data_IF_136606249114
#
_entry.id   IF_136606249114
#
_cell.length_a   1.000
_cell.length_b   1.000
_cell.length_c   1.000
_cell.angle_alpha   90.00
_cell.angle_beta   90.00
_cell.angle_gamma   90.00
#
_symmetry.space_group_name_H-M   'P 1'
#
loop_
_entity.id
_entity.type
_entity.pdbx_description
1 polymer ?
#
# COMPACT_ATOMS: atom_id res chain seq x y z
N UNK A 1 -18.94 8.91 11.66
CA UNK A 1 -17.90 9.62 12.05
C UNK A 1 -17.25 9.47 10.78
N UNK A 2 -16.75 10.91 10.14
CA UNK A 2 -15.80 11.29 8.88
C UNK A 2 -14.19 10.48 9.82
N UNK A 3 -14.03 9.64 8.82
CA UNK A 3 -12.22 8.93 9.21
C UNK A 3 -12.02 10.57 9.69
N UNK A 4 -11.07 11.01 10.62
CA UNK A 4 -10.27 11.81 11.32
C UNK A 4 -9.11 12.12 10.42
N UNK A 5 -7.78 12.93 10.53
CA UNK A 5 -6.39 13.12 10.22
C UNK A 5 -5.61 11.86 10.99
N UNK A 6 -6.12 11.09 12.04
CA UNK A 6 -5.54 9.84 12.55
C UNK A 6 -5.90 9.23 11.36
N UNK A 7 -6.82 8.79 10.60
CA UNK A 7 -6.57 7.75 10.02
C UNK A 7 -6.01 7.86 8.52
N UNK A 8 -5.26 9.61 8.39
CA UNK A 8 -4.18 9.30 6.95
C UNK A 8 -2.94 8.98 7.64
N UNK A 9 -2.53 9.48 8.84
CA UNK A 9 -1.62 8.93 9.87
C UNK A 9 -1.09 7.74 10.04
N UNK A 10 -2.44 6.72 10.41
CA UNK A 10 -1.85 5.60 10.60
C UNK A 10 -1.60 4.67 8.99
N UNK A 11 -2.58 5.28 8.38
CA UNK A 11 -2.73 4.38 6.79
C UNK A 11 -0.96 5.09 6.32
N UNK A 12 -0.07 6.10 6.61
CA UNK A 12 1.11 6.22 6.27
C UNK A 12 2.27 5.47 7.08
N UNK A 13 1.92 5.65 8.50
CA UNK A 13 2.65 4.44 8.94
C UNK A 13 2.43 2.87 8.80
N UNK A 14 1.18 2.47 8.55
CA UNK A 14 0.59 1.19 8.12
C UNK A 14 1.17 0.65 6.86
N UNK A 15 0.98 1.44 5.80
CA UNK A 15 1.80 1.55 4.57
C UNK A 15 3.48 1.29 4.38
N UNK A 16 4.19 2.50 5.07
CA UNK A 16 5.39 2.48 5.10
C UNK A 16 6.07 1.13 5.82
N UNK A 17 5.55 0.38 6.96
CA UNK A 17 5.56 -0.44 7.71
C UNK A 17 5.00 -2.03 7.19
N UNK A 18 4.18 -1.66 6.54
CA UNK A 18 3.41 -3.21 5.43
C UNK A 18 4.35 -3.37 4.34
N UNK A 19 5.05 -2.51 3.83
CA UNK A 19 6.49 -2.85 3.14
C UNK A 19 7.74 -3.65 3.12
N UNK A 20 8.13 -2.91 4.59
CA UNK A 20 9.63 -3.12 5.56
C UNK A 20 9.27 -4.33 5.64
N UNK A 21 8.19 -4.68 6.80
CA UNK A 21 7.79 -6.24 7.07
C UNK A 21 7.96 -7.00 5.91
N UNK A 22 6.93 -6.77 4.96
CA UNK A 22 7.24 -7.77 3.46
C UNK A 22 8.90 -8.11 2.61
N UNK A 23 9.84 -7.47 3.24
CA UNK A 23 10.59 -6.83 2.70
C UNK A 23 11.98 -7.96 3.32
N UNK A 24 11.50 -7.58 4.48
CA UNK A 24 12.23 -8.44 5.97
C UNK A 24 11.86 -9.94 6.07
N UNK A 25 10.68 -10.53 5.38
CA UNK A 25 9.84 -11.49 5.72
C UNK A 25 10.90 -12.12 4.01
N UNK A 26 11.01 -11.66 2.98
CA UNK A 26 11.97 -12.29 2.17
C UNK A 26 13.11 -12.30 2.35
N UNK A 27 13.61 -11.36 2.72
CA UNK A 27 15.08 -11.67 3.07
C UNK A 27 15.28 -12.51 4.33
N UNK A 28 14.83 -12.81 5.02
CA UNK A 28 15.02 -13.56 5.98
C UNK A 28 15.26 -15.26 5.24
N UNK A 29 14.63 -15.39 3.91
CA UNK A 29 14.40 -16.82 3.11
C UNK A 29 15.99 -16.40 2.69
N UNK A 30 17.02 -15.23 2.20
CA UNK A 30 18.00 -15.32 1.50
C UNK A 30 17.41 -14.94 -0.16
N UNK A 31 17.84 -15.69 -1.22
CA UNK A 31 18.00 -15.91 -2.42
C UNK A 31 16.84 -16.81 -2.48
N UNK A 32 16.17 -17.42 -1.91
CA UNK A 32 15.24 -18.19 -2.46
C UNK A 32 13.56 -16.93 -1.67
N UNK A 33 14.07 -16.08 -1.38
CA UNK A 33 12.97 -14.86 -1.25
C UNK A 33 12.44 -14.31 -2.77
N UNK A 34 13.51 -14.92 -3.97
CA UNK A 34 13.42 -14.33 -5.12
C UNK A 34 12.13 -15.12 -6.07
N UNK A 35 11.75 -16.37 -5.22
CA UNK A 35 10.95 -17.37 -5.94
C UNK A 35 9.74 -17.01 -5.89
N UNK A 36 8.76 -17.36 -6.99
CA UNK A 36 7.00 -17.12 -6.57
C UNK A 36 6.65 -18.50 -5.51
N UNK A 37 5.93 -17.07 -4.75
CA UNK A 37 5.28 -18.32 -3.37
C UNK A 37 6.48 -18.21 -2.63
N UNK A 38 7.12 -17.94 -2.03
CA UNK A 38 8.12 -18.10 -0.88
C UNK A 38 8.01 -17.04 -0.05
N UNK A 39 8.63 -17.24 0.79
CA UNK A 39 8.38 -16.82 2.41
C UNK A 39 9.21 -17.24 3.90
N UNK A 40 8.96 -16.68 4.68
CA UNK A 40 9.67 -17.35 5.95
C UNK A 40 8.24 -18.47 5.97
N UNK A 41 8.90 -19.96 6.34
CA UNK A 41 8.13 -21.09 7.17
C UNK A 41 7.99 -20.75 8.76
N UNK A 42 6.54 -21.27 9.08
CA UNK A 42 5.80 -21.20 10.12
C UNK A 42 4.67 -21.15 10.11
N UNK A 43 3.44 -21.15 11.07
CA UNK A 43 2.50 -21.09 11.35
C UNK A 43 2.08 -19.55 11.73
N UNK A 44 1.39 -19.00 11.08
CA UNK A 44 0.84 -17.78 10.72
C UNK A 44 -0.62 -17.72 11.77
N UNK A 45 -0.90 -17.02 12.61
CA UNK A 45 -2.38 -17.12 12.95
C UNK A 45 -3.57 -16.76 11.79
N UNK A 46 -4.81 -17.82 11.80
CA UNK A 46 -5.65 -17.42 10.96
C UNK A 46 -6.26 -16.01 10.30
N UNK A 47 -6.46 -15.18 11.00
CA UNK A 47 -6.93 -14.30 10.51
C UNK A 47 -5.60 -12.98 10.34
N UNK A 48 -4.44 -13.70 9.81
CA UNK A 48 -3.41 -13.12 9.46
C UNK A 48 -2.87 -13.56 8.09
N UNK A 49 -3.78 -14.25 7.61
CA UNK A 49 -3.46 -15.43 6.25
C UNK A 49 -4.64 -14.70 5.29
N UNK A 50 -4.83 -13.86 5.02
CA UNK A 50 -6.29 -13.00 4.11
C UNK A 50 -5.29 -11.56 3.66
N UNK A 51 -5.40 -11.07 2.53
CA UNK A 51 -5.24 -10.39 1.81
C UNK A 51 -6.10 -9.13 1.38
N UNK A 52 -5.93 -8.10 0.79
CA UNK A 52 -6.87 -7.36 0.67
C UNK A 52 -7.44 -7.61 -0.86
N UNK A 53 -6.90 -8.68 -1.67
CA UNK A 53 -7.85 -9.30 -2.57
C UNK A 53 -7.66 -10.71 -2.60
N UNK A 54 -8.09 -11.68 -3.17
CA UNK A 54 -7.31 -12.89 -3.48
C UNK A 54 -6.25 -13.37 -3.48
N UNK A 55 -5.89 -14.25 -2.71
CA UNK A 55 -4.22 -15.34 -2.87
C UNK A 55 -4.45 -16.20 -3.21
N UNK A 56 -4.20 -15.85 -4.65
CA UNK A 56 -4.26 -17.22 -5.90
C UNK A 56 -2.77 -17.99 -6.03
N UNK A 57 -2.41 -18.57 -4.69
CA UNK A 57 -1.44 -19.67 -4.35
C UNK A 57 -1.94 -20.42 -3.53
N UNK A 58 -1.26 -22.13 -4.22
CA UNK A 58 -1.50 -22.92 -3.35
C UNK A 58 -1.28 -22.71 -1.56
N UNK A 59 -1.67 -23.82 -0.99
CA UNK A 59 -1.52 -23.69 0.73
C UNK A 59 -1.07 -25.24 0.79
N UNK A 60 -0.17 -25.63 1.41
CA UNK A 60 -0.59 -26.90 2.73
C UNK A 60 0.43 -27.81 1.60
N UNK A 61 0.31 -29.26 1.96
CA UNK A 61 0.76 -30.61 1.63
C UNK A 61 1.43 -30.20 -0.02
N UNK A 62 0.33 -29.39 -0.74
CA UNK A 62 0.32 -30.08 -2.43
C UNK A 62 0.82 -28.52 -3.00
N UNK A 63 1.55 -27.84 -2.08
CA UNK A 63 1.78 -26.83 -2.70
C UNK A 63 3.45 -26.52 -3.09
N UNK A 64 3.71 -25.45 -4.02
CA UNK A 64 5.16 -25.52 -3.81
C UNK A 64 6.07 -25.42 -2.71
N UNK A 65 5.61 -24.40 -1.87
CA UNK A 65 6.49 -24.55 -0.13
C UNK A 65 5.21 -24.93 0.57
N UNK A 66 5.41 -26.13 0.78
CA UNK A 66 4.08 -26.72 1.89
C UNK A 66 4.14 -26.10 3.82
N UNK A 67 5.24 -25.43 3.66
CA UNK A 67 5.33 -24.81 5.15
C UNK A 67 5.22 -23.37 5.20
N UNK A 68 4.81 -22.90 4.13
CA UNK A 68 5.20 -21.40 3.87
C UNK A 68 3.58 -20.77 3.64
N UNK A 69 2.92 -19.97 4.69
CA UNK A 69 1.91 -19.26 3.92
C UNK A 69 1.97 -18.74 2.95
N UNK A 70 1.34 -18.82 2.17
CA UNK A 70 1.20 -17.78 0.97
C UNK A 70 1.30 -16.54 0.64
N UNK A 71 0.34 -16.07 2.46
CA UNK A 71 0.13 -14.28 2.42
C UNK A 71 1.90 -13.86 2.29
N UNK A 72 2.43 -14.19 2.66
CA UNK A 72 4.35 -13.62 2.19
C UNK A 72 4.72 -13.16 1.05
N UNK A 73 4.19 -13.86 -0.12
CA UNK A 73 4.64 -13.19 -1.54
C UNK A 73 3.50 -12.77 -1.40
N UNK A 74 2.27 -13.07 -2.17
CA UNK A 74 1.50 -12.15 -2.09
C UNK A 74 1.32 -10.75 -1.65
N UNK A 75 1.72 -10.47 -0.02
CA UNK A 75 1.78 -9.31 0.61
C UNK A 75 3.25 -8.47 -0.04
N UNK A 76 4.12 -9.55 -0.15
CA UNK A 76 5.32 -8.48 -1.02
C UNK A 76 4.94 -8.30 -2.35
N UNK A 77 4.14 -8.58 -3.23
CA UNK A 77 3.95 -8.33 -4.26
C UNK A 77 2.93 -6.84 -4.49
N UNK A 78 1.81 -6.94 -2.95
CA UNK A 78 0.73 -5.90 -3.01
C UNK A 78 0.84 -4.56 -2.03
N UNK A 79 2.16 -5.12 -1.22
CA UNK A 79 2.35 -4.28 -0.36
C UNK A 79 2.65 -2.63 -1.30
N UNK A 80 3.73 -2.33 -2.32
CA UNK A 80 3.85 -1.56 -2.99
C UNK A 80 2.18 -0.69 -3.72
N UNK A 81 1.15 -1.31 -3.75
CA UNK A 81 -0.26 -0.51 -4.11
C UNK A 81 -0.61 0.18 -3.51
N UNK A 82 -0.76 -0.48 -1.90
CA UNK A 82 -0.83 -0.01 -0.70
C UNK A 82 -0.36 1.82 -0.80
N UNK A 83 0.88 2.11 -1.10
CA UNK A 83 0.96 3.65 -1.24
C UNK A 83 -0.03 4.26 -2.39
N UNK A 84 -1.14 3.65 -2.91
CA UNK A 84 -0.99 4.40 -4.02
C UNK A 84 -2.44 4.21 -4.26
N UNK A 85 -2.78 3.35 -3.45
CA UNK A 85 -4.46 2.65 -3.26
C UNK A 85 -5.24 3.17 -1.98
N UNK A 86 -6.48 4.22 -1.81
CA UNK A 86 -7.21 4.77 -0.57
C UNK A 86 -6.38 5.97 -0.30
N UNK A 87 -6.02 6.80 -1.45
CA UNK A 87 -5.25 8.04 -1.15
C UNK A 87 -3.50 7.73 -1.09
N UNK A 88 -3.12 8.11 -1.98
CA UNK A 88 -1.53 8.31 -2.54
C UNK A 88 -1.05 8.50 -0.81
N UNK A 89 0.20 8.19 -0.97
CA UNK A 89 1.23 8.93 0.22
C UNK A 89 1.42 10.04 0.11
N UNK A 90 1.60 10.85 -0.93
CA UNK A 90 1.66 12.56 -0.93
C UNK A 90 0.36 12.94 -0.75
N UNK A 91 -0.70 12.61 -0.80
CA UNK A 91 -1.96 13.14 -0.70
C UNK A 91 -2.03 12.95 0.84
N UNK A 92 -1.71 11.97 1.30
CA UNK A 92 -2.05 11.76 2.84
C UNK A 92 -0.80 12.65 3.55
N UNK A 93 0.24 13.08 3.09
CA UNK A 93 1.10 13.60 3.50
C UNK A 93 0.65 15.34 3.69
N UNK A 94 -0.45 15.72 2.38
CA UNK A 94 -0.27 16.61 2.44
C UNK A 94 -1.28 17.08 3.57
N UNK A 95 -2.74 16.16 3.13
CA UNK A 95 -3.45 16.14 4.47
C UNK A 95 -2.81 16.28 6.03
N UNK A 96 -2.14 15.59 6.59
CA UNK A 96 -1.24 15.66 7.50
C UNK A 96 -0.36 17.31 7.65
N UNK A 97 0.23 17.35 6.47
CA UNK A 97 0.44 19.08 6.68
C UNK A 97 -0.46 19.74 6.88
N UNK A 98 -1.68 20.41 6.57
CA UNK A 98 -3.02 21.41 6.08
C UNK A 98 -3.46 21.21 7.62
N UNK A 99 -3.66 19.96 8.09
CA UNK A 99 -4.75 20.02 8.86
C UNK A 99 -4.03 19.67 10.37
N UNK A 100 -2.61 19.06 10.45
CA UNK A 100 -1.31 18.59 11.71
C UNK A 100 -0.86 19.26 11.97
N UNK A 101 -0.07 20.10 10.57
CA UNK A 101 0.56 21.15 10.90
C UNK A 101 0.36 22.28 10.50
N UNK A 102 -0.74 22.56 10.33
CA UNK A 102 -1.53 23.72 9.87
C UNK A 102 -0.26 24.85 8.55
N UNK A 103 0.11 24.04 7.74
CA UNK A 103 0.88 24.55 6.66
C UNK A 103 0.19 24.83 5.38
N UNK A 104 0.00 25.90 4.68
CA UNK A 104 -0.54 26.45 4.06
C UNK A 104 -1.06 25.62 2.28
N UNK A 105 -2.74 25.46 2.44
CA UNK A 105 -2.84 24.75 1.35
C UNK A 105 -1.99 24.86 -0.29
N UNK A 106 -1.91 23.78 -0.77
CA UNK A 106 -1.29 24.38 -2.30
C UNK A 106 -2.33 24.80 -3.55
N UNK A 107 -1.94 26.04 -4.06
CA UNK A 107 -2.70 26.24 -5.06
C UNK A 107 -3.41 25.45 -6.20
N UNK A 108 -4.84 25.41 -6.02
CA UNK A 108 -5.81 24.64 -6.88
C UNK A 108 -6.04 25.65 -7.74
N UNK A 109 -5.27 25.68 -9.20
CA UNK A 109 -5.67 26.14 -10.29
C UNK A 109 -6.71 26.22 -10.83
N UNK A 110 -7.41 24.62 -10.54
CA UNK A 110 -9.05 24.26 -11.34
C UNK A 110 -10.18 24.87 -10.63
N UNK A 111 -9.86 25.47 -9.33
CA UNK A 111 -10.60 25.46 -8.40
C UNK A 111 -11.86 26.43 -8.95
N UNK A 112 -13.39 25.87 -9.46
CA UNK A 112 -14.14 26.06 -10.09
C UNK A 112 -14.31 26.25 -10.92
N UNK A 113 -13.62 25.70 -11.86
CA UNK A 113 -13.53 25.75 -13.51
C UNK A 113 -14.69 23.96 -13.58
N UNK A 114 -15.54 24.16 -14.50
CA UNK A 114 -15.61 22.55 -14.77
C UNK A 114 -14.33 21.68 -15.72
N UNK A 115 -14.61 20.38 -15.47
CA UNK A 115 -13.56 19.02 -16.18
C UNK A 115 -13.11 20.24 -17.56
N UNK A 116 -13.72 20.40 -18.81
CA UNK A 116 -13.74 20.65 -20.15
C UNK A 116 -12.83 22.12 -19.97
N UNK A 117 -13.13 23.30 -18.77
CA UNK A 117 -12.83 24.23 -19.09
C UNK A 117 -10.93 24.18 -18.27
N UNK A 118 -10.83 22.96 -17.12
CA UNK A 118 -9.54 22.87 -16.89
C UNK A 118 -8.47 22.63 -17.80
N UNK A 119 -9.05 20.96 -18.91
CA UNK A 119 -8.91 21.00 -19.69
C UNK A 119 -7.85 21.94 -21.29
N UNK A 120 -8.80 22.62 -21.23
CA UNK A 120 -8.56 23.86 -21.87
C UNK A 120 -7.76 24.87 -21.32
N UNK A 121 -7.60 24.63 -20.20
CA UNK A 121 -6.14 25.90 -19.52
C UNK A 121 -4.78 24.87 -19.73
N UNK A 122 -5.08 23.87 -19.25
CA UNK A 122 -4.23 22.92 -19.81
C UNK A 122 -2.92 22.75 -20.82
N UNK A 123 -3.62 23.12 -22.27
CA UNK A 123 -3.24 23.07 -23.25
C UNK A 123 -2.65 24.97 -23.77
N UNK A 124 -2.84 25.64 -22.64
CA UNK A 124 -2.71 27.07 -23.12
C UNK A 124 -0.98 26.92 -22.34
N UNK A 125 -0.32 25.97 -21.43
CA UNK A 125 0.50 26.02 -20.25
C UNK A 125 2.01 25.64 -21.13
N UNK A 126 1.51 24.22 -22.19
CA UNK A 126 2.57 23.62 -23.00
C UNK A 126 3.14 24.73 -23.91
#
# INVERSE_FOLDING_TARGET
RTPGTEASIQKLMADEHGQEVMEVAKELTGSHGMLTGSGPGGEIPVGMRSGGTEINFGRGKDSQYPAVDPVWHYGFLFAPALTLGGGTWAVQRNIVAEQVLGLPREPNLEKGLSWVESQAARKHIT
#
